data_IF_859225010640
#
_entry.id   IF_859225010640
#
_cell.length_a   1.000
_cell.length_b   1.000
_cell.length_c   1.000
_cell.angle_alpha   90.00
_cell.angle_beta   90.00
_cell.angle_gamma   90.00
#
_symmetry.space_group_name_H-M   'P 1'
#
loop_
_entity.id
_entity.type
_entity.pdbx_description
1 polymer ?
#
# COMPACT_ATOMS: atom_id res chain seq x y z
N UNK A 1 12.15 32.90 -7.06
CA UNK A 1 11.35 31.89 -6.42
C UNK A 1 11.98 30.50 -7.17
N UNK A 2 12.21 29.84 -5.91
CA UNK A 2 13.00 28.31 -6.32
C UNK A 2 12.36 27.31 -7.14
N UNK A 3 12.25 26.71 -8.36
CA UNK A 3 11.47 26.26 -8.64
C UNK A 3 11.77 24.20 -8.68
N UNK A 4 11.35 23.65 -8.25
CA UNK A 4 11.36 22.31 -8.20
C UNK A 4 11.00 21.34 -8.94
N UNK A 5 11.89 20.37 -9.69
CA UNK A 5 11.20 20.00 -10.83
C UNK A 5 11.13 17.97 -10.38
N UNK A 6 10.03 17.61 -10.06
CA UNK A 6 9.91 16.16 -10.01
C UNK A 6 9.46 15.10 -11.11
N UNK A 7 9.77 14.03 -11.15
CA UNK A 7 8.99 12.94 -12.25
C UNK A 7 7.72 12.95 -11.88
N UNK A 8 7.06 12.75 -10.25
CA UNK A 8 6.03 12.69 -10.03
C UNK A 8 5.73 13.90 -9.37
N UNK A 9 3.91 13.90 -8.77
CA UNK A 9 3.46 14.33 -7.63
C UNK A 9 2.54 13.83 -7.14
N UNK A 10 2.53 13.39 -6.30
CA UNK A 10 1.17 12.21 -5.23
C UNK A 10 0.44 13.33 -4.03
N UNK A 11 -0.62 13.18 -4.41
CA UNK A 11 -1.78 13.84 -3.22
C UNK A 11 -2.00 12.74 -2.45
N UNK A 12 -2.07 13.00 -1.04
CA UNK A 12 -2.51 12.09 -0.07
C UNK A 12 -1.16 11.37 0.18
N UNK A 13 -1.09 10.83 1.55
CA UNK A 13 -0.11 9.98 1.69
C UNK A 13 -0.53 8.70 2.93
N UNK A 14 -1.82 8.23 2.14
CA UNK A 14 -2.83 7.31 2.74
C UNK A 14 -1.61 6.18 2.15
N UNK A 15 -2.51 4.28 2.43
CA UNK A 15 -2.24 3.06 2.41
C UNK A 15 -1.29 3.05 0.32
N UNK A 16 -2.49 3.45 -0.63
CA UNK A 16 -1.78 3.75 -1.32
C UNK A 16 -1.27 4.46 -2.03
N UNK A 17 -0.65 5.77 -1.77
CA UNK A 17 -0.08 7.08 -1.73
C UNK A 17 1.52 6.49 -1.63
N UNK A 18 1.38 5.44 -0.13
CA UNK A 18 2.68 5.51 0.54
C UNK A 18 3.47 4.30 -0.54
N UNK A 19 2.46 3.44 -0.82
CA UNK A 19 2.92 2.29 -1.85
C UNK A 19 3.23 2.99 -2.97
N UNK A 20 2.21 3.82 -3.53
CA UNK A 20 2.58 3.91 -4.89
C UNK A 20 4.48 4.95 -4.63
N UNK A 21 4.75 5.72 -3.69
CA UNK A 21 5.86 6.66 -3.45
C UNK A 21 6.84 5.40 -3.26
N UNK A 22 7.18 4.16 -2.75
CA UNK A 22 7.65 3.21 -2.20
C UNK A 22 8.31 2.91 -3.81
N UNK A 23 7.46 2.65 -4.65
CA UNK A 23 7.51 1.83 -6.15
C UNK A 23 8.29 2.74 -6.90
N UNK A 24 8.22 4.23 -6.83
CA UNK A 24 8.81 5.26 -7.25
C UNK A 24 10.02 4.97 -7.00
N UNK A 25 10.30 5.90 -6.12
CA UNK A 25 11.68 5.46 -5.11
C UNK A 25 12.53 4.66 -6.09
N UNK A 26 12.15 3.00 -5.90
CA UNK A 26 12.36 2.04 -5.95
C UNK A 26 13.46 1.78 -7.44
N UNK A 27 12.08 2.69 -7.88
CA UNK A 27 12.41 2.78 -9.66
C UNK A 27 13.91 3.82 -10.05
N UNK A 28 13.95 4.74 -9.09
CA UNK A 28 14.62 5.88 -9.51
C UNK A 28 14.14 7.13 -9.62
N UNK A 29 12.67 7.39 -9.69
CA UNK A 29 12.31 7.81 -9.79
C UNK A 29 12.17 9.23 -8.51
N UNK A 30 12.08 10.30 -9.02
CA UNK A 30 12.11 11.70 -8.17
C UNK A 30 10.06 12.03 -7.62
N UNK A 31 10.17 12.14 -6.34
CA UNK A 31 8.52 12.29 -6.54
C UNK A 31 8.45 13.72 -5.68
N UNK A 32 7.58 14.14 -5.19
CA UNK A 32 7.39 14.93 -3.86
C UNK A 32 5.89 14.66 -3.49
N UNK A 33 5.30 14.75 -2.30
CA UNK A 33 4.24 14.03 -1.66
C UNK A 33 3.91 15.42 -0.92
N UNK A 34 2.44 15.77 -0.83
CA UNK A 34 1.19 16.65 -0.84
C UNK A 34 0.39 15.74 0.06
N UNK A 35 0.55 16.01 1.48
CA UNK A 35 -0.90 15.35 2.56
C UNK A 35 -0.67 16.69 3.54
N UNK A 36 -2.45 16.26 4.03
CA UNK A 36 -2.52 16.40 5.14
C UNK A 36 -2.59 16.20 6.45
N UNK A 37 -2.37 16.17 7.25
CA UNK A 37 -2.16 15.33 8.60
C UNK A 37 -3.35 15.39 9.39
N UNK A 38 -3.81 14.13 9.29
CA UNK A 38 -5.27 13.86 10.23
C UNK A 38 -4.97 12.21 11.30
N UNK A 39 -5.27 12.51 12.24
CA UNK A 39 -4.94 11.60 13.23
C UNK A 39 -5.80 10.31 12.95
N UNK A 40 -7.26 10.44 12.10
CA UNK A 40 -8.35 9.63 12.05
C UNK A 40 -8.48 9.10 10.00
N UNK A 41 -7.82 9.43 9.90
CA UNK A 41 -7.32 8.66 8.39
C UNK A 41 -7.76 7.41 8.41
N UNK A 42 -8.09 6.52 7.02
CA UNK A 42 -9.21 5.40 6.99
C UNK A 42 -8.13 4.55 7.29
N UNK A 43 -6.80 4.35 6.25
CA UNK A 43 -5.99 3.60 7.09
C UNK A 43 -5.10 3.11 8.42
N UNK A 44 -5.00 4.44 8.93
CA UNK A 44 -4.39 4.57 10.01
C UNK A 44 -5.27 3.93 11.19
N UNK A 45 -6.43 3.78 11.14
CA UNK A 45 -7.48 3.33 12.05
C UNK A 45 -7.88 1.62 11.46
N UNK A 46 -7.92 1.54 10.20
CA UNK A 46 -8.43 0.15 10.08
C UNK A 46 -7.41 -1.19 10.82
N UNK A 47 -8.64 -2.15 10.54
CA UNK A 47 -7.43 -3.48 11.20
C UNK A 47 -6.00 -3.96 10.42
N UNK A 48 -5.75 -3.07 9.33
CA UNK A 48 -4.81 -3.70 8.18
C UNK A 48 -5.00 -5.24 7.91
N UNK A 49 -5.89 -6.03 7.70
CA UNK A 49 -6.05 -6.86 6.84
C UNK A 49 -6.54 -6.72 5.66
N UNK A 50 -6.16 -7.69 5.36
CA UNK A 50 -6.65 -8.06 3.56
C UNK A 50 -6.59 -9.40 3.38
N UNK A 51 -7.83 -9.95 2.46
CA UNK A 51 -8.14 -11.09 1.93
C UNK A 51 -8.77 -11.12 0.42
N UNK A 52 -8.36 -12.20 -0.30
CA UNK A 52 -8.28 -11.85 -1.79
C UNK A 52 -10.46 -12.45 -1.75
N UNK A 53 -10.32 -12.97 -1.26
CA UNK A 53 -12.21 -12.71 -0.94
C UNK A 53 -13.21 -11.91 0.01
N UNK A 54 -13.88 -11.38 -0.81
CA UNK A 54 -14.64 -10.25 -0.02
C UNK A 54 -15.94 -10.00 -0.21
N UNK A 55 -16.74 -9.07 0.14
CA UNK A 55 -18.17 -9.19 0.24
C UNK A 55 -18.82 -10.15 0.93
N UNK A 56 -20.35 -9.90 0.65
CA UNK A 56 -21.08 -10.64 1.15
C UNK A 56 -21.24 -12.16 0.77
N UNK A 57 -21.10 -12.11 -0.57
CA UNK A 57 -21.63 -13.42 -1.60
C UNK A 57 -19.92 -14.18 -1.55
N UNK A 58 -18.76 -13.43 -0.99
CA UNK A 58 -17.93 -14.32 -0.90
C UNK A 58 -16.97 -14.20 -2.33
N UNK A 59 -17.30 -13.72 -2.95
CA UNK A 59 -16.58 -13.29 -4.45
C UNK A 59 -14.77 -13.01 -4.37
N UNK A 60 -14.25 -13.57 -5.41
CA UNK A 60 -12.47 -13.11 -5.31
C UNK A 60 -12.46 -11.92 -5.96
N UNK A 61 -11.49 -11.21 -5.51
CA UNK A 61 -11.42 -9.68 -5.52
C UNK A 61 -10.44 -9.52 -7.33
N UNK A 62 -11.27 -8.66 -7.43
CA UNK A 62 -10.52 -8.40 -9.10
C UNK A 62 -9.07 -8.18 -8.97
N UNK A 63 -9.13 -9.32 -10.19
CA UNK A 63 -7.75 -9.59 -10.90
C UNK A 63 -6.17 -10.25 -9.69
N UNK A 64 -7.24 -10.73 -8.52
CA UNK A 64 -6.71 -10.67 -7.01
C UNK A 64 -5.36 -12.14 -7.37
N UNK A 65 -5.69 -13.34 -8.80
CA UNK A 65 -4.36 -13.89 -9.04
C UNK A 65 -3.64 -13.52 -9.55
N UNK A 66 -3.41 -12.21 -9.92
CA UNK A 66 -2.29 -11.45 -10.31
C UNK A 66 -1.67 -10.72 -9.57
N UNK A 67 -2.54 -9.91 -8.65
CA UNK A 67 -2.41 -8.78 -7.88
C UNK A 67 -1.45 -9.25 -6.78
N UNK A 68 -2.14 -10.74 -5.76
CA UNK A 68 -1.87 -10.91 -4.59
C UNK A 68 0.09 -11.67 -4.86
N UNK A 69 0.24 -12.15 -5.57
CA UNK A 69 1.65 -12.49 -5.61
C UNK A 69 2.48 -11.58 -5.98
N UNK A 70 2.43 -10.41 -6.65
CA UNK A 70 2.83 -9.32 -6.62
C UNK A 70 2.96 -8.54 -5.03
N UNK A 71 1.70 -8.15 -4.74
CA UNK A 71 1.52 -7.77 -3.22
C UNK A 71 2.29 -8.41 -2.06
N UNK A 72 2.53 -9.67 -2.22
CA UNK A 72 3.46 -10.75 -1.35
C UNK A 72 5.23 -9.89 -1.56
N UNK A 73 5.51 -9.86 -2.67
CA UNK A 73 7.13 -9.69 -2.99
C UNK A 73 6.95 -8.25 -2.40
N UNK A 74 5.94 -7.23 -3.18
CA UNK A 74 6.55 -5.78 -2.85
C UNK A 74 6.39 -5.73 -1.45
N UNK A 75 5.55 -6.23 -0.14
CA UNK A 75 5.43 -5.96 1.07
C UNK A 75 6.96 -6.53 1.72
N UNK A 76 7.34 -7.72 1.43
CA UNK A 76 8.34 -8.32 1.82
C UNK A 76 9.42 -7.38 1.32
N UNK A 77 10.17 -6.76 -0.10
CA UNK A 77 10.75 -5.83 -0.22
C UNK A 77 10.51 -4.42 0.35
N UNK A 78 9.46 -4.10 0.88
CA UNK A 78 9.37 -2.65 1.46
C UNK A 78 10.10 -3.31 3.08
N UNK A 79 9.40 -4.12 3.56
CA UNK A 79 10.32 -4.41 5.07
C UNK A 79 11.47 -4.24 4.80
N UNK A 80 12.60 -4.70 4.03
CA UNK A 80 13.91 -4.72 3.96
C UNK A 80 14.18 -3.23 3.89
N UNK A 81 13.67 -2.31 2.40
CA UNK A 81 13.90 -1.60 2.63
C UNK A 81 13.72 -0.03 3.36
N UNK A 82 12.47 -0.72 4.52
CA UNK A 82 12.49 0.34 5.43
C UNK A 82 13.07 -0.14 6.73
N UNK A 83 13.44 -1.50 6.94
CA UNK A 83 14.09 -1.68 7.67
C UNK A 83 13.16 -2.46 9.00
N UNK A 84 12.18 -2.27 8.56
CA UNK A 84 11.23 -2.58 9.34
C UNK A 84 10.22 -3.90 9.46
N UNK A 85 9.47 -4.97 10.02
CA UNK A 85 8.61 -6.04 9.83
C UNK A 85 7.41 -5.21 10.09
N UNK A 86 6.25 -5.38 9.17
CA UNK A 86 4.93 -5.26 9.16
C UNK A 86 4.07 -5.72 8.36
N UNK A 87 4.52 -6.79 7.74
CA UNK A 87 3.80 -7.59 6.77
C UNK A 87 3.95 -9.28 7.47
N UNK A 88 2.80 -9.52 7.79
CA UNK A 88 2.53 -10.73 8.95
C UNK A 88 1.53 -11.80 8.04
N UNK A 89 1.35 -12.92 6.90
CA UNK A 89 0.88 -13.42 6.19
C UNK A 89 -0.08 -14.36 7.55
N UNK A 90 -1.07 -14.43 7.22
CA UNK A 90 -2.14 -15.49 8.36
C UNK A 90 -3.00 -16.08 7.43
N UNK A 91 -3.25 -17.05 8.21
CA UNK A 91 -4.76 -17.57 7.41
C UNK A 91 -5.77 -17.01 8.18
N UNK A 92 -6.93 -16.71 7.01
CA UNK A 92 -8.24 -16.19 7.71
C UNK A 92 -9.27 -17.21 7.66
N UNK A 93 -9.91 -17.45 8.50
CA UNK A 93 -10.89 -18.23 8.68
C UNK A 93 -12.16 -17.13 8.95
N UNK A 94 -13.16 -17.50 7.76
CA UNK A 94 -14.62 -16.90 7.59
C UNK A 94 -15.82 -17.95 7.89
N UNK A 95 -16.70 -17.59 9.61
CA UNK A 95 -17.55 -18.64 9.18
C UNK A 95 -18.62 -18.01 8.49
N UNK A 96 -19.58 -18.54 7.94
CA UNK A 96 -20.75 -18.67 7.57
C UNK A 96 -21.73 -18.19 8.46
#
# INVERSE_FOLDING_TARGET
>A
VTHKKVDYLIIGQGLAGSCLAVQLLNRGKTLMVFDQPQTNRASAVAAGLFNPITGRVMTKTWKADLLFPYLFSFYRNSEAYLGERFFFPQNLYRPF
#
